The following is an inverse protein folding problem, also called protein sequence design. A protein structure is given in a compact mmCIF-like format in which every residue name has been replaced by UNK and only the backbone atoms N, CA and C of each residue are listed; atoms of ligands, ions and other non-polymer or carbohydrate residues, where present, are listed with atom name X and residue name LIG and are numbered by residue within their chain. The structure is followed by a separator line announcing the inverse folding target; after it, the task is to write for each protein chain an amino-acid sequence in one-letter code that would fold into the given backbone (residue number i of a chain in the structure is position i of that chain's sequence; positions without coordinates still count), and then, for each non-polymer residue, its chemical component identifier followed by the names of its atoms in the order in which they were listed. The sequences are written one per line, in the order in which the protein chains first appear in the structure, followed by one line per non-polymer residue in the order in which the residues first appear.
data_IF_786161763918
#
_entry.id   IF_786161763918
#
_cell.length_a   1.000
_cell.length_b   1.000
_cell.length_c   1.000
_cell.angle_alpha   90.00
_cell.angle_beta   90.00
_cell.angle_gamma   90.00
#
_symmetry.space_group_name_H-M   'P 1'
#
loop_
_entity.id
_entity.type
_entity.pdbx_description
1 polymer ?
#
# COMPACT_ATOMS: atom_id res chain seq x y z
N UNK A 1 -21.69 -9.12 -3.04
CA UNK A 1 -22.81 -9.90 -3.34
C UNK A 1 -22.57 -11.52 -2.36
N UNK A 2 -23.51 -11.76 -2.17
CA UNK A 2 -24.04 -13.04 -1.38
C UNK A 2 -23.98 -13.96 -2.28
N UNK A 3 -22.61 -14.88 -2.59
CA UNK A 3 -22.97 -15.98 -2.90
C UNK A 3 -24.21 -16.76 -2.55
N UNK A 4 -25.17 -16.76 -3.22
CA UNK A 4 -26.08 -17.60 -2.45
C UNK A 4 -25.81 -19.10 -3.69
N UNK A 5 -26.40 -20.19 -3.21
CA UNK A 5 -26.49 -21.59 -3.74
C UNK A 5 -27.55 -21.46 -4.93
N UNK A 6 -27.64 -21.14 -6.25
CA UNK A 6 -28.42 -21.13 -7.28
C UNK A 6 -27.96 -19.45 -8.02
N UNK A 7 -27.50 -18.46 -7.58
CA UNK A 7 -27.44 -17.09 -7.55
C UNK A 7 -25.89 -16.57 -7.54
N UNK A 8 -25.22 -17.18 -8.13
CA UNK A 8 -24.01 -16.32 -8.54
C UNK A 8 -23.30 -15.16 -9.09
N UNK A 9 -23.57 -13.95 -8.81
CA UNK A 9 -23.28 -13.32 -9.71
C UNK A 9 -21.57 -12.77 -9.35
N UNK A 10 -21.05 -13.18 -10.46
CA UNK A 10 -19.59 -13.33 -10.43
C UNK A 10 -19.31 -11.82 -11.19
N UNK A 11 -19.09 -11.09 -10.24
CA UNK A 11 -18.55 -9.53 -10.15
C UNK A 11 -17.09 -9.75 -10.28
N UNK A 12 -15.99 -8.68 -10.72
CA UNK A 12 -14.97 -8.62 -10.88
C UNK A 12 -14.74 -7.96 -10.38
N UNK A 13 -14.38 -8.04 -8.55
CA UNK A 13 -14.14 -7.46 -7.45
C UNK A 13 -12.42 -7.27 -7.73
N UNK A 14 -11.28 -7.47 -8.48
CA UNK A 14 -10.26 -7.06 -8.63
C UNK A 14 -9.67 -6.05 -9.84
N UNK A 15 -10.88 -5.58 -10.12
CA UNK A 15 -11.09 -4.50 -11.44
C UNK A 15 -9.79 -3.80 -11.32
N UNK A 16 -9.38 -2.96 -10.46
CA UNK A 16 -8.68 -2.04 -9.90
C UNK A 16 -6.57 -2.45 -10.05
N UNK A 17 -7.00 -3.58 -9.84
CA UNK A 17 -5.60 -4.34 -9.57
C UNK A 17 -5.00 -5.67 -11.11
N UNK A 18 -6.57 -5.51 -11.85
CA UNK A 18 -6.36 -6.70 -12.98
C UNK A 18 -4.73 -6.50 -13.64
N UNK A 19 -4.26 -5.20 -13.82
CA UNK A 19 -3.33 -5.10 -14.89
C UNK A 19 -1.81 -5.93 -13.84
N UNK A 20 -1.80 -5.89 -12.74
CA UNK A 20 -0.78 -6.39 -11.60
C UNK A 20 -0.77 -7.61 -11.90
N UNK A 21 -2.34 -8.15 -11.87
CA UNK A 21 -2.27 -10.02 -11.73
C UNK A 21 -1.82 -10.31 -13.52
N UNK A 22 -2.57 -9.27 -14.63
CA UNK A 22 -2.33 -9.80 -15.78
C UNK A 22 -0.58 -9.86 -16.25
N UNK A 23 0.47 -9.03 -15.77
CA UNK A 23 1.73 -8.60 -16.31
C UNK A 23 2.54 -9.72 -15.16
N UNK A 24 2.07 -10.45 -14.29
CA UNK A 24 2.54 -11.45 -13.44
C UNK A 24 1.88 -12.94 -13.72
N UNK A 25 0.84 -13.01 -14.07
CA UNK A 25 0.69 -14.84 -14.40
C UNK A 25 1.61 -15.27 -15.19
N UNK A 26 2.32 -14.23 -16.70
CA UNK A 26 3.10 -15.46 -17.35
C UNK A 26 4.51 -16.02 -16.76
N UNK A 27 4.82 -15.67 -15.97
CA UNK A 27 6.34 -15.70 -15.21
C UNK A 27 5.40 -16.37 -13.57
N UNK A 28 4.39 -16.51 -12.70
CA UNK A 28 4.15 -17.08 -12.00
C UNK A 28 4.98 -18.30 -11.71
N UNK A 29 5.87 -18.87 -11.72
CA UNK A 29 6.38 -19.79 -10.91
C UNK A 29 5.57 -20.23 -9.58
N UNK A 30 5.27 -19.17 -8.92
CA UNK A 30 5.04 -19.31 -7.30
C UNK A 30 4.18 -18.29 -7.10
N UNK A 31 2.63 -18.94 -7.03
CA UNK A 31 1.78 -17.89 -6.29
C UNK A 31 1.43 -18.48 -4.95
N UNK A 32 1.94 -17.28 -4.07
CA UNK A 32 1.80 -17.85 -2.10
C UNK A 32 0.69 -16.80 -1.36
N UNK A 33 -0.09 -17.28 -1.00
CA UNK A 33 -1.06 -16.35 -0.35
C UNK A 33 -1.47 -16.77 1.04
N UNK A 34 -1.70 -15.76 1.57
CA UNK A 34 -2.18 -15.63 2.89
C UNK A 34 -3.32 -14.99 3.35
N UNK A 35 -4.01 -15.40 4.43
CA UNK A 35 -5.31 -14.98 4.74
C UNK A 35 -5.04 -14.54 6.57
N UNK A 36 -5.45 -13.07 6.67
CA UNK A 36 -5.37 -12.45 8.06
C UNK A 36 -6.88 -12.10 8.26
N UNK A 37 -7.38 -12.80 8.86
CA UNK A 37 -8.66 -13.08 9.76
C UNK A 37 -8.88 -11.24 10.49
N UNK A 38 -8.15 -11.42 11.97
CA UNK A 38 -8.20 -10.72 12.36
C UNK A 38 -8.08 -9.22 11.74
N UNK A 39 -7.71 -8.87 10.59
CA UNK A 39 -7.61 -7.83 9.92
C UNK A 39 -8.53 -8.08 8.44
N UNK A 40 -9.28 -9.50 8.41
CA UNK A 40 -10.21 -8.95 7.02
C UNK A 40 -9.37 -8.78 5.71
N UNK A 41 -7.86 -9.45 6.24
CA UNK A 41 -6.70 -9.27 4.56
C UNK A 41 -6.68 -10.54 3.95
N UNK A 42 -6.75 -10.57 2.89
CA UNK A 42 -6.21 -11.17 1.90
C UNK A 42 -5.14 -10.52 1.21
N UNK A 43 -3.88 -11.36 1.05
CA UNK A 43 -2.62 -11.42 0.64
C UNK A 43 -2.17 -12.42 -0.39
N UNK A 44 -1.86 -11.60 -1.10
CA UNK A 44 -1.26 -12.32 -2.68
C UNK A 44 0.29 -12.51 -3.11
N UNK A 45 0.74 -13.27 -3.09
CA UNK A 45 2.64 -12.91 -3.85
C UNK A 45 2.54 -13.57 -4.79
N UNK A 46 3.43 -12.83 -5.95
CA UNK A 46 3.75 -12.94 -7.12
C UNK A 46 5.45 -13.28 -7.18
N UNK A 47 5.51 -14.41 -6.64
CA UNK A 47 7.56 -14.50 -5.92
C UNK A 47 8.10 -15.20 -7.37
N UNK A 48 9.36 -14.46 -7.57
CA UNK A 48 9.65 -15.17 -8.32
C UNK A 48 11.11 -15.12 -8.17
N UNK A 49 11.60 -16.52 -8.37
CA UNK A 49 12.87 -17.40 -7.55
C UNK A 49 14.19 -16.08 -8.15
N UNK A 50 14.24 -15.91 -9.10
CA UNK A 50 15.92 -15.29 -9.46
C UNK A 50 15.15 -13.80 -9.29
N UNK A 51 14.45 -13.05 -9.08
CA UNK A 51 14.13 -11.52 -9.10
C UNK A 51 14.17 -11.21 -7.88
N UNK A 52 15.05 -9.55 -7.63
CA UNK A 52 14.85 -8.99 -6.33
C UNK A 52 13.72 -8.78 -5.63
N UNK A 53 13.37 -8.86 -4.57
CA UNK A 53 12.68 -8.42 -3.25
C UNK A 53 11.79 -7.12 -3.90
N UNK A 54 13.05 -6.43 -3.93
CA UNK A 54 12.23 -4.68 -4.57
C UNK A 54 11.40 -4.67 -5.84
N UNK A 55 11.72 -5.79 -6.44
CA UNK A 55 10.82 -5.90 -7.75
C UNK A 55 9.82 -6.87 -7.71
N UNK A 56 10.01 -7.47 -6.70
CA UNK A 56 8.53 -8.85 -6.19
C UNK A 56 7.29 -7.75 -5.96
N UNK A 57 6.47 -7.89 -6.25
CA UNK A 57 5.03 -7.43 -6.63
C UNK A 57 4.17 -8.48 -5.62
N UNK A 58 3.52 -7.59 -4.71
CA UNK A 58 2.28 -8.23 -3.98
C UNK A 58 0.68 -7.48 -4.13
N UNK A 59 -0.03 -8.16 -3.66
CA UNK A 59 -1.32 -8.10 -3.34
C UNK A 59 -2.16 -7.84 -2.14
N UNK A 60 -2.57 -6.82 -1.74
CA UNK A 60 -3.10 -6.92 -0.33
C UNK A 60 -5.04 -6.23 -0.66
N UNK A 61 -6.38 -7.06 -0.50
CA UNK A 61 -7.17 -7.22 -0.08
C UNK A 61 -7.52 -7.51 0.62
N UNK A 62 -8.86 -6.05 1.55
CA UNK A 62 -9.50 -5.97 2.55
C UNK A 62 -10.47 -5.69 2.32
N UNK A 63 -11.41 -6.23 2.85
CA UNK A 63 -12.96 -6.62 2.93
C UNK A 63 -13.10 -5.59 4.07
N UNK A 64 -14.11 -4.37 3.28
CA UNK A 64 -14.55 -3.40 4.47
C UNK A 64 -16.31 -2.92 4.03
N UNK A 65 -17.10 -3.61 4.79
CA UNK A 65 -18.77 -3.44 4.81
C UNK A 65 -19.03 -4.64 3.54
N UNK A 66 -19.34 -4.06 2.51
CA UNK A 66 -19.85 -5.01 1.15
C UNK A 66 -18.52 -4.65 0.12
N UNK A 67 -17.79 -4.14 0.17
CA UNK A 67 -16.36 -3.73 -0.93
C UNK A 67 -15.26 -4.42 -0.25
N UNK A 68 -14.66 -4.03 -1.14
CA UNK A 68 -12.78 -5.11 -1.11
C UNK A 68 -12.16 -3.35 -1.61
N UNK A 69 -11.16 -3.24 -0.93
CA UNK A 69 -10.06 -2.83 -1.17
C UNK A 69 -8.92 -3.25 -1.50
N UNK A 70 -8.05 -2.57 -2.61
CA UNK A 70 -6.65 -3.27 -3.22
C UNK A 70 -5.74 -2.54 -3.35
N UNK A 71 -4.13 -2.90 -2.50
CA UNK A 71 -3.03 -2.29 -2.49
C UNK A 71 -2.03 -3.26 -3.08
N UNK A 72 -1.02 -2.48 -3.73
CA UNK A 72 0.06 -2.97 -3.57
C UNK A 72 1.34 -3.44 -2.73
N UNK A 73 1.99 -4.28 -2.58
CA UNK A 73 3.02 -4.44 -1.70
C UNK A 73 4.27 -4.91 -2.43
N UNK A 74 5.49 -4.38 -2.08
CA UNK A 74 6.76 -4.40 -2.72
C UNK A 74 7.55 -4.71 -1.31
N UNK A 75 8.88 -5.65 -1.83
CA UNK A 75 9.62 -5.65 -0.89
C UNK A 75 9.80 -6.84 -0.06
N UNK A 76 8.60 -8.00 -0.52
CA UNK A 76 8.48 -9.17 0.46
C UNK A 76 8.26 -10.12 -1.05
N UNK A 77 9.88 -11.25 -0.82
CA UNK A 77 9.56 -12.31 -1.56
C UNK A 77 9.52 -13.74 -1.09
N UNK A 78 8.24 -13.85 -1.12
CA UNK A 78 7.78 -15.46 0.28
C UNK A 78 8.33 -16.41 -0.92
N UNK A 79 8.72 -17.84 -0.33
CA UNK A 79 9.01 -18.65 -0.78
C UNK A 79 7.29 -19.58 -0.43
N UNK A 80 6.88 -19.60 0.70
CA UNK A 80 5.78 -20.00 1.13
C UNK A 80 5.43 -18.82 2.70
N UNK A 81 4.35 -19.29 2.87
CA UNK A 81 3.74 -18.66 3.76
C UNK A 81 2.72 -18.84 4.74
N UNK A 82 2.19 -18.49 5.82
CA UNK A 82 1.34 -19.38 6.66
C UNK A 82 1.07 -18.23 8.21
N UNK A 83 -0.41 -18.43 8.68
CA UNK A 83 -0.50 -17.76 9.63
C UNK A 83 -0.52 -18.87 10.98
N UNK A 84 0.19 -18.05 12.20
CA UNK A 84 0.15 -19.04 13.31
C UNK A 84 -0.69 -18.01 14.31
N UNK A 85 -1.34 -18.84 15.17
CA UNK A 85 -2.42 -18.30 15.87
C UNK A 85 -0.99 -17.96 17.74
N UNK A 86 -0.67 -17.20 18.19
CA UNK A 86 0.34 -17.02 19.35
C UNK A 86 -0.82 -15.96 20.69
N UNK A 87 -0.57 -16.83 21.83
CA UNK A 87 -1.41 -15.56 22.94
C UNK A 87 -2.96 -15.10 22.20
N UNK A 88 -3.37 -15.40 21.48
CA UNK A 88 -4.84 -15.31 20.81
C UNK A 88 -4.57 -14.23 19.41
N UNK A 89 -3.56 -13.82 19.34
CA UNK A 89 -3.06 -12.72 18.07
C UNK A 89 -2.87 -14.05 17.18
N UNK A 90 -3.01 -13.18 15.72
CA UNK A 90 -2.85 -13.81 14.27
C UNK A 90 -1.68 -13.16 14.16
N UNK A 91 -0.90 -14.08 13.98
CA UNK A 91 0.88 -13.99 13.71
C UNK A 91 0.87 -14.26 12.43
N UNK A 92 1.36 -13.25 11.00
CA UNK A 92 1.67 -13.51 9.93
C UNK A 92 3.01 -13.76 9.35
N UNK A 93 3.13 -15.12 8.36
CA UNK A 93 4.73 -15.36 8.41
C UNK A 93 4.87 -15.82 7.43
N UNK A 94 6.23 -15.51 6.90
CA UNK A 94 6.43 -15.93 5.13
C UNK A 94 7.97 -16.35 5.39
N UNK A 95 8.12 -17.88 4.83
CA UNK A 95 9.53 -18.06 4.43
C UNK A 95 10.61 -17.48 3.43
N UNK A 96 11.38 -16.59 3.18
CA UNK A 96 12.10 -16.18 2.16
C UNK A 96 12.80 -17.48 1.83
N UNK A 97 13.62 -17.03 0.45
CA UNK A 97 14.73 -18.14 -0.68
C UNK A 97 15.82 -18.12 0.06
N UNK A 98 15.91 -17.09 0.96
CA UNK A 98 17.28 -17.34 1.80
C UNK A 98 17.67 -18.34 2.97
N UNK A 99 16.10 -19.28 3.17
CA UNK A 99 16.16 -20.10 4.02
C UNK A 99 15.74 -19.39 5.18
N UNK A 100 15.23 -18.52 5.25
CA UNK A 100 15.17 -17.91 6.81
C UNK A 100 13.36 -17.87 7.09
N UNK A 101 12.78 -17.90 7.96
CA UNK A 101 11.71 -17.64 8.11
C UNK A 101 10.99 -16.10 8.83
N UNK A 102 10.16 -15.24 8.36
CA UNK A 102 9.96 -13.85 8.29
C UNK A 102 8.75 -13.46 9.46
N UNK A 103 8.40 -13.20 10.72
CA UNK A 103 7.38 -12.79 11.07
C UNK A 103 6.77 -11.44 10.42
N UNK A 104 5.88 -11.30 9.53
CA UNK A 104 5.42 -9.77 8.76
C UNK A 104 4.87 -8.94 9.90
N UNK A 105 4.74 -8.00 9.50
CA UNK A 105 4.04 -6.49 10.12
C UNK A 105 5.15 -6.42 11.86
N UNK A 106 6.00 -6.44 12.05
CA UNK A 106 7.28 -6.50 13.26
C UNK A 106 8.06 -5.68 13.01
N UNK A 107 7.95 -4.22 13.86
CA UNK A 107 9.44 -3.17 13.54
C UNK A 107 8.93 -2.42 12.32
N UNK A 108 9.51 -1.28 12.20
CA UNK A 108 9.66 0.11 11.30
C UNK A 108 10.35 -0.65 9.86
N UNK A 109 11.25 -1.48 9.29
CA UNK A 109 11.67 -1.62 8.76
C UNK A 109 11.41 -2.97 7.93
N UNK A 110 11.60 -3.55 6.62
CA UNK A 110 12.24 -4.37 5.99
C UNK A 110 13.21 -5.74 6.38
N UNK A 111 13.85 -5.51 7.35
CA UNK A 111 15.04 -6.49 7.72
C UNK A 111 15.59 -5.45 7.71
N UNK A 112 15.57 -4.59 8.59
CA UNK A 112 16.83 -3.21 8.09
C UNK A 112 16.54 -2.16 7.21
N UNK A 113 15.74 -2.51 6.10
CA UNK A 113 15.56 -2.01 5.11
C UNK A 113 14.46 -0.69 4.93
N UNK A 114 14.67 0.19 4.65
CA UNK A 114 13.66 1.87 4.89
C UNK A 114 12.36 0.95 4.17
N UNK A 115 11.09 0.99 4.69
CA UNK A 115 9.77 0.72 4.31
C UNK A 115 9.57 2.15 3.28
N UNK A 116 9.64 1.87 1.61
CA UNK A 116 9.19 2.62 1.00
C UNK A 116 7.51 2.77 0.26
N UNK A 117 6.89 3.72 1.24
CA UNK A 117 5.28 3.80 1.34
C UNK A 117 5.27 5.12 -0.15
N UNK A 118 3.72 4.52 -0.95
CA UNK A 118 3.49 5.62 -1.84
C UNK A 118 2.17 5.61 -1.55
N UNK A 119 1.00 6.70 -1.75
CA UNK A 119 -0.06 6.89 -2.05
C UNK A 119 -0.52 7.94 -3.43
N UNK A 120 -1.09 7.58 -3.90
CA UNK A 120 -1.71 8.43 -5.25
C UNK A 120 -3.03 8.38 -4.98
N UNK A 121 -3.38 9.42 -4.81
CA UNK A 121 -4.90 9.52 -5.03
C UNK A 121 -6.00 9.98 -6.43
N UNK A 122 -6.59 9.05 -6.89
CA UNK A 122 -7.40 9.57 -8.19
C UNK A 122 -7.29 11.19 -8.52
N UNK A 123 -7.36 11.23 -10.01
CA UNK A 123 -7.56 12.04 -10.07
C UNK A 123 -8.98 13.32 -9.67
N UNK A 124 -8.59 14.21 -9.11
CA UNK A 124 -9.57 15.22 -8.61
C UNK A 124 -10.48 15.73 -9.80
N UNK A 125 -11.44 16.16 -10.43
CA UNK A 125 -11.73 16.80 -11.47
C UNK A 125 -12.38 18.17 -10.85
N UNK A 126 -12.85 17.93 -9.35
CA UNK A 126 -13.56 19.32 -8.10
C UNK A 126 -14.85 19.67 -9.34
N UNK A 127 -15.31 18.93 -9.65
CA UNK A 127 -16.66 18.84 -10.13
C UNK A 127 -17.19 19.19 -11.89
N UNK A 128 -16.84 20.27 -12.57
CA UNK A 128 -16.68 20.59 -13.86
C UNK A 128 -15.14 20.70 -14.46
N UNK A 129 -14.81 19.24 -14.93
CA UNK A 129 -13.14 19.59 -15.87
C UNK A 129 -13.13 20.42 -16.86
N UNK A 130 -13.60 21.08 -17.23
CA UNK A 130 -13.52 22.16 -18.41
C UNK A 130 -13.08 23.84 -17.91
N UNK A 131 -13.53 23.76 -16.46
CA UNK A 131 -13.26 25.09 -15.45
C UNK A 131 -11.87 24.98 -14.99
N UNK A 132 -10.69 26.29 -15.23
CA UNK A 132 -9.73 25.70 -14.75
C UNK A 132 -10.05 26.33 -13.07
N UNK A 133 -8.82 25.27 -12.75
CA UNK A 133 -9.39 25.60 -10.88
C UNK A 133 -7.81 26.13 -10.18
N UNK A 134 -7.88 26.72 -9.37
CA UNK A 134 -6.82 27.32 -8.42
C UNK A 134 -6.98 26.80 -7.25
N UNK A 135 -5.70 25.74 -6.80
CA UNK A 135 -5.63 25.44 -5.57
C UNK A 135 -4.78 26.48 -4.46
N UNK A 136 -5.51 26.62 -3.52
CA UNK A 136 -4.76 27.52 -2.79
C UNK A 136 -4.11 27.05 -1.17
N UNK A 137 -4.41 25.39 -1.14
CA UNK A 137 -4.05 24.66 0.36
C UNK A 137 -4.28 23.38 -0.11
N UNK A 138 -3.36 22.66 0.36
CA UNK A 138 -3.17 21.39 0.35
C UNK A 138 -3.07 20.72 1.98
N UNK A 139 -4.05 20.46 2.80
CA UNK A 139 -3.64 19.96 4.42
C UNK A 139 -3.72 18.40 4.57
N UNK A 140 -2.33 17.95 5.10
CA UNK A 140 -1.92 16.82 4.73
C UNK A 140 -2.12 16.28 6.29
N UNK A 141 -3.07 15.32 6.87
CA UNK A 141 -3.01 15.18 8.13
C UNK A 141 -2.48 13.39 8.32
N UNK A 142 -1.30 13.21 8.86
CA UNK A 142 -0.98 12.06 9.45
C UNK A 142 -0.58 11.82 11.03
N UNK A 143 -0.20 10.31 11.51
CA UNK A 143 0.04 10.49 12.38
C UNK A 143 1.27 9.62 12.39
N UNK A 144 2.46 10.17 12.62
CA UNK A 144 3.82 9.59 12.51
C UNK A 144 4.25 8.70 13.74
N UNK A 145 4.94 7.57 13.55
CA UNK A 145 5.16 6.21 14.54
C UNK A 145 6.87 6.71 14.84
N UNK A 146 7.14 6.92 13.55
CA UNK A 146 8.50 7.19 13.88
C UNK A 146 9.50 8.51 12.95
N UNK A 147 10.24 8.83 12.34
CA UNK A 147 10.30 9.67 11.99
C UNK A 147 10.29 9.67 10.43
N UNK A 148 9.42 10.77 10.04
CA UNK A 148 8.91 10.48 8.33
C UNK A 148 9.77 11.69 7.28
N UNK A 149 10.25 10.84 5.84
CA UNK A 149 10.93 11.58 5.32
C UNK A 149 9.80 11.43 3.98
N UNK A 150 9.06 11.86 3.88
CA UNK A 150 8.08 12.30 2.45
C UNK A 150 8.08 13.08 2.05
N UNK A 151 8.05 13.08 0.98
CA UNK A 151 7.85 14.09 -0.48
C UNK A 151 6.44 14.18 -0.87
N UNK A 152 5.52 15.22 -0.85
CA UNK A 152 4.36 15.62 -1.69
C UNK A 152 4.63 16.06 -3.16
N UNK A 153 3.88 15.24 -4.58
CA UNK A 153 3.97 15.77 -5.47
C UNK A 153 2.56 16.03 -6.19
N UNK A 154 2.57 16.99 -6.35
CA UNK A 154 0.90 17.57 -6.73
C UNK A 154 1.01 17.64 -8.96
N UNK A 155 0.32 16.82 -9.62
CA UNK A 155 0.62 16.43 -10.42
C UNK A 155 -1.56 17.61 -11.19
N UNK A 156 -1.02 17.99 -12.48
CA UNK A 156 -1.86 18.10 -12.75
C UNK A 156 -2.39 18.11 -14.47
N UNK A 157 -3.66 18.25 -14.81
CA UNK A 157 -3.92 17.78 -15.98
C UNK A 157 -3.81 16.35 -16.74
N UNK A 158 -4.29 15.60 -16.05
CA UNK A 158 -4.07 14.12 -15.71
C UNK A 158 -2.81 13.70 -16.24
N UNK A 159 -2.13 14.43 -15.69
CA UNK A 159 -0.58 14.32 -15.96
C UNK A 159 0.13 14.29 -16.96
N UNK A 160 -0.80 15.01 -18.16
CA UNK A 160 -0.25 15.63 -19.19
C UNK A 160 1.64 16.19 -19.58
N UNK A 161 1.86 15.74 -20.36
CA UNK A 161 3.39 16.21 -21.23
C UNK A 161 3.67 17.57 -21.16
N UNK A 162 2.30 18.61 -21.01
CA UNK A 162 2.38 20.06 -21.74
C UNK A 162 1.95 20.68 -20.12
N UNK A 163 1.33 19.56 -19.32
CA UNK A 163 1.31 20.54 -17.79
C UNK A 163 2.63 21.64 -17.31
N UNK A 164 1.92 21.87 -16.26
CA UNK A 164 3.35 22.08 -15.63
C UNK A 164 3.91 21.22 -14.36
N UNK A 165 4.25 20.46 -14.13
CA UNK A 165 5.23 19.95 -12.80
C UNK A 165 5.65 20.50 -12.16
N UNK A 166 5.35 21.29 -10.88
CA UNK A 166 6.54 21.45 -9.72
C UNK A 166 7.33 20.54 -9.08
N UNK A 167 8.03 21.19 -8.33
CA UNK A 167 9.16 20.15 -7.65
C UNK A 167 8.27 19.85 -6.67
N UNK A 168 8.87 18.67 -5.90
CA UNK A 168 8.32 18.04 -4.72
C UNK A 168 8.37 18.72 -3.76
N UNK A 169 7.43 18.81 -2.72
CA UNK A 169 7.34 19.44 -1.45
C UNK A 169 8.12 18.81 0.00
N UNK A 170 8.53 18.84 -0.31
CA UNK A 170 9.41 17.89 1.53
C UNK A 170 8.24 17.93 2.45
N UNK A 171 8.11 17.03 3.05
CA UNK A 171 7.32 16.93 4.30
C UNK A 171 7.54 16.44 5.47
N UNK A 172 9.20 16.61 5.82
CA UNK A 172 10.15 16.47 6.62
C UNK A 172 9.29 16.20 8.51
N UNK A 173 9.23 15.39 9.02
CA UNK A 173 8.82 15.45 10.30
C UNK A 173 10.25 15.84 11.56
N UNK A 174 10.82 16.13 10.86
CA UNK A 174 12.22 16.57 11.49
C UNK A 174 11.58 18.44 12.59
N UNK A 175 10.58 18.70 11.67
CA UNK A 175 10.24 19.95 12.53
C UNK A 175 9.34 19.40 13.91
N UNK A 176 10.41 19.41 15.02
CA UNK A 176 9.70 19.58 16.20
C UNK A 176 8.15 19.38 16.20
N UNK A 177 7.48 18.17 17.05
CA UNK A 177 6.13 17.70 17.30
C UNK A 177 5.79 19.13 18.77
N UNK A 178 5.17 20.33 17.83
CA UNK A 178 4.92 21.53 18.86
C UNK A 178 4.60 20.69 20.08
N UNK A 179 5.31 20.28 21.88
CA UNK A 179 4.66 20.21 22.31
C UNK A 179 3.87 20.76 22.88
N UNK A 180 2.23 20.88 23.27
CA UNK A 180 1.52 22.01 23.50
C UNK A 180 1.94 22.65 24.67
N UNK A 181 2.67 23.29 25.14
CA UNK A 181 2.79 24.25 26.14
C UNK A 181 4.70 24.08 26.60
N UNK A 182 5.19 23.94 26.13
CA UNK A 182 6.56 24.01 25.52
C UNK A 182 7.32 26.19 25.14
N UNK A 183 7.89 26.16 25.75
CA UNK A 183 8.08 27.93 25.51
C UNK A 183 8.65 28.01 24.27
N UNK A 184 8.92 27.12 23.03
CA UNK A 184 9.36 27.09 21.70
C UNK A 184 8.12 26.91 20.89
N UNK A 185 6.51 27.08 21.22
CA UNK A 185 6.12 27.24 20.42
C UNK A 185 5.55 28.55 19.82
N UNK A 186 6.62 29.00 18.71
CA UNK A 186 6.46 30.27 18.70
C UNK A 186 4.87 30.07 17.29
N UNK A 187 4.10 30.65 17.50
CA UNK A 187 2.91 30.63 16.33
C UNK A 187 3.25 31.63 15.14
#
# INVERSE_FOLDING_TARGET
GTARIGDVELGTISANVQQVFRDNLTDAANFVALVIPDKTQYRIFFSKENVSESSTIGSICVMRGQGFEFSTLRGIRPSCTDTVVEAGDVIAMHGGFDGYVYRQERGNTFDGALINAKYRSPDLNMGDPGVRKHMQRVNINYAPESTIDADLFVRYDYESQNAIRPAAYPLDSTNVVGIYGSALSTY
#
